data_IF_303404493300
#
_entry.id   IF_303404493300
#
_cell.length_a   1.000
_cell.length_b   1.000
_cell.length_c   1.000
_cell.angle_alpha   90.00
_cell.angle_beta   90.00
_cell.angle_gamma   90.00
#
_symmetry.space_group_name_H-M   'P 1'
#
loop_
_entity.id
_entity.type
_entity.pdbx_description
1 polymer ?
#
# COMPACT_ATOMS: atom_id res chain seq x y z
N UNK A 1 6.81 -3.98 -5.55
CA UNK A 1 7.14 -4.45 -3.91
C UNK A 1 8.38 -4.85 -4.21
N UNK A 2 9.15 -6.10 -4.96
CA UNK A 2 10.64 -6.32 -4.63
C UNK A 2 11.54 -5.43 -5.36
N UNK A 3 10.94 -5.12 -6.63
CA UNK A 3 11.96 -3.70 -7.39
C UNK A 3 12.37 -2.58 -6.48
N UNK A 4 11.25 -2.09 -5.48
CA UNK A 4 11.20 -1.16 -4.79
C UNK A 4 11.90 -1.32 -3.26
N UNK A 5 12.11 -2.90 -3.08
CA UNK A 5 12.85 -2.90 -1.62
C UNK A 5 14.07 -3.10 -2.19
N UNK A 6 14.62 -3.92 -3.14
CA UNK A 6 15.92 -3.58 -4.19
C UNK A 6 16.35 -2.64 -3.98
N UNK A 7 16.03 -1.58 -4.65
CA UNK A 7 15.89 -0.05 -5.04
C UNK A 7 16.49 0.43 -3.69
N UNK A 8 15.43 0.61 -3.13
CA UNK A 8 15.42 1.89 -1.66
C UNK A 8 16.23 1.32 -0.72
N UNK A 9 16.63 -0.04 -0.36
CA UNK A 9 17.30 -1.04 0.10
C UNK A 9 18.50 -1.02 -0.01
N UNK A 10 19.44 -0.95 -0.93
CA UNK A 10 20.49 -0.76 -1.56
C UNK A 10 21.66 -0.43 -1.02
N UNK A 11 21.15 0.84 -0.39
CA UNK A 11 22.03 1.85 0.27
C UNK A 11 22.93 2.71 -0.48
N UNK A 12 22.37 2.81 -1.88
CA UNK A 12 22.92 3.61 -3.45
C UNK A 12 22.45 5.00 -3.28
N UNK A 13 22.58 5.61 -4.32
CA UNK A 13 22.26 7.15 -4.58
C UNK A 13 21.50 7.17 -5.23
N UNK A 14 20.35 8.23 -4.99
CA UNK A 14 18.77 8.08 -5.44
C UNK A 14 18.82 7.42 -7.05
N UNK A 15 19.53 8.09 -8.19
CA UNK A 15 19.74 7.46 -9.28
C UNK A 15 20.14 6.13 -9.27
N UNK A 16 20.83 5.85 -8.64
CA UNK A 16 21.38 4.29 -8.87
C UNK A 16 20.05 3.33 -8.40
N UNK A 17 19.34 3.69 -6.93
CA UNK A 17 18.40 3.14 -6.93
C UNK A 17 17.06 2.76 -7.66
N UNK A 18 16.70 4.20 -8.76
CA UNK A 18 16.06 4.18 -9.67
C UNK A 18 16.11 3.19 -10.94
N UNK A 19 18.05 2.91 -10.98
CA UNK A 19 18.45 2.17 -12.10
C UNK A 19 18.28 0.75 -12.21
N UNK A 20 18.33 0.38 -10.37
CA UNK A 20 17.53 -0.82 -9.88
C UNK A 20 16.51 -1.30 -10.07
N UNK A 21 15.61 -0.52 -9.85
CA UNK A 21 14.32 -0.54 -9.78
C UNK A 21 13.26 -0.73 -11.41
N UNK A 22 14.48 -0.79 -12.63
CA UNK A 22 14.08 -0.52 -14.01
C UNK A 22 14.89 -2.45 -14.26
N UNK A 23 15.69 -2.22 -13.28
CA UNK A 23 16.55 -3.87 -14.08
C UNK A 23 15.55 -4.94 -13.71
N UNK A 24 14.94 -5.75 -14.47
CA UNK A 24 14.06 -6.61 -13.97
C UNK A 24 14.71 -7.98 -13.42
N UNK A 25 16.27 -8.32 -13.12
CA UNK A 25 17.17 -8.75 -12.34
C UNK A 25 16.23 -8.89 -11.28
N UNK A 26 15.76 -9.26 -10.10
CA UNK A 26 15.00 -9.84 -8.91
C UNK A 26 16.12 -9.80 -7.34
N UNK A 27 16.59 -8.89 -6.92
CA UNK A 27 17.54 -8.97 -5.60
C UNK A 27 17.15 -9.85 -4.56
N UNK A 28 17.93 -9.90 -3.66
CA UNK A 28 17.72 -10.67 -2.30
C UNK A 28 16.56 -9.63 -1.80
N UNK A 29 16.80 -8.60 -1.12
CA UNK A 29 15.99 -8.11 -0.64
C UNK A 29 14.55 -7.80 -1.25
N UNK A 30 14.53 -7.88 -2.33
CA UNK A 30 12.93 -7.91 -3.56
C UNK A 30 12.25 -9.58 -3.03
N UNK A 31 13.08 -10.50 -2.94
CA UNK A 31 12.90 -11.56 -2.61
C UNK A 31 12.15 -11.83 -1.14
N UNK A 32 13.01 -11.12 -0.43
CA UNK A 32 12.61 -11.24 1.43
C UNK A 32 11.64 -10.41 1.47
N UNK A 33 11.26 -9.13 1.01
CA UNK A 33 10.17 -8.96 0.88
C UNK A 33 8.88 -9.12 0.90
N UNK A 34 9.00 -9.79 -1.10
CA UNK A 34 7.73 -10.33 -1.24
C UNK A 34 7.42 -11.67 -0.26
N UNK A 35 8.41 -12.27 0.07
CA UNK A 35 8.03 -13.61 1.13
C UNK A 35 7.60 -13.07 2.24
N UNK A 36 8.35 -12.19 3.00
CA UNK A 36 7.57 -11.43 4.13
C UNK A 36 6.14 -11.30 4.06
N UNK A 37 5.99 -10.16 3.12
CA UNK A 37 4.68 -9.58 2.47
C UNK A 37 3.32 -10.75 2.30
N UNK A 38 3.54 -11.73 1.59
CA UNK A 38 2.81 -12.83 1.51
C UNK A 38 2.83 -13.68 2.79
N UNK A 39 3.56 -13.63 3.76
CA UNK A 39 3.10 -14.60 4.92
C UNK A 39 2.64 -13.79 5.52
N UNK A 40 2.62 -12.49 5.92
CA UNK A 40 1.84 -11.30 6.72
C UNK A 40 0.51 -11.53 6.01
N UNK A 41 0.04 -11.42 5.23
CA UNK A 41 -1.01 -11.51 4.58
C UNK A 41 -1.72 -12.72 4.97
N UNK A 42 -1.39 -13.68 4.38
CA UNK A 42 -1.82 -15.02 4.78
C UNK A 42 -2.43 -15.31 6.73
N UNK A 43 -1.31 -14.99 7.19
CA UNK A 43 -1.73 -14.95 8.71
C UNK A 43 -2.22 -13.43 8.83
N UNK A 44 -2.91 -12.91 8.09
CA UNK A 44 -4.03 -11.93 8.46
C UNK A 44 -5.37 -12.12 7.94
N UNK A 45 -5.11 -12.52 6.75
CA UNK A 45 -6.34 -13.38 6.41
C UNK A 45 -6.45 -14.91 7.26
N UNK A 46 -5.71 -15.59 7.69
CA UNK A 46 -6.43 -17.05 8.29
C UNK A 46 -6.94 -16.31 9.82
N UNK A 47 -6.23 -14.96 10.30
CA UNK A 47 -7.00 -15.25 11.55
C UNK A 47 -7.98 -14.63 11.46
N UNK A 48 -8.31 -13.49 10.56
CA UNK A 48 -9.78 -12.88 10.05
C UNK A 48 -10.84 -14.31 9.72
N UNK A 49 -10.61 -15.33 9.06
CA UNK A 49 -11.31 -16.59 8.55
C UNK A 49 -11.62 -17.35 10.13
N UNK A 50 -10.46 -17.47 10.82
CA UNK A 50 -10.81 -18.49 12.12
C UNK A 50 -11.78 -17.34 13.48
N UNK A 51 -11.50 -16.28 13.44
CA UNK A 51 -11.86 -15.31 14.43
C UNK A 51 -13.59 -14.72 14.33
N UNK A 52 -13.44 -14.03 12.49
CA UNK A 52 -14.40 -13.43 12.23
C UNK A 52 -16.18 -13.99 11.55
N UNK A 53 -17.29 -13.52 11.77
CA UNK A 53 -18.22 -13.78 11.46
C UNK A 53 -18.41 -13.71 10.38
N UNK A 54 -18.72 -14.33 9.09
CA UNK A 54 -19.14 -14.46 7.63
C UNK A 54 -19.13 -13.41 7.14
N UNK A 55 -20.10 -12.18 7.62
CA UNK A 55 -20.43 -11.03 7.36
C UNK A 55 -18.94 -10.43 7.47
N UNK A 56 -18.38 -10.32 8.75
CA UNK A 56 -17.13 -9.80 8.73
C UNK A 56 -16.37 -10.00 7.87
N UNK A 57 -15.53 -11.01 7.89
CA UNK A 57 -15.11 -12.00 6.65
C UNK A 57 -15.06 -11.10 5.20
N UNK A 58 -16.19 -11.42 4.29
CA UNK A 58 -16.32 -10.73 3.34
C UNK A 58 -16.51 -9.26 3.28
N UNK A 59 -16.78 -8.72 4.00
CA UNK A 59 -16.59 -6.74 4.23
C UNK A 59 -15.24 -6.91 4.33
N UNK A 60 -14.32 -7.44 5.33
CA UNK A 60 -12.59 -6.96 5.68
C UNK A 60 -12.07 -7.61 4.30
N UNK A 61 -11.96 -8.56 3.26
CA UNK A 61 -12.29 -9.01 2.07
C UNK A 61 -11.95 -7.71 0.71
N UNK A 62 -13.03 -7.54 1.12
CA UNK A 62 -13.49 -6.20 0.22
C UNK A 62 -13.03 -4.71 0.41
N UNK A 63 -12.97 -4.49 1.78
CA UNK A 63 -12.41 -3.20 2.09
C UNK A 63 -10.68 -3.02 2.20
N UNK A 64 -10.27 -4.16 2.80
CA UNK A 64 -8.77 -3.96 2.67
C UNK A 64 -8.50 -3.90 1.40
N UNK A 65 -8.61 -4.05 0.08
CA UNK A 65 -7.95 -4.08 -1.31
C UNK A 65 -8.25 -2.79 -1.38
N UNK A 66 -9.45 -2.43 -1.17
CA UNK A 66 -10.39 -0.94 -1.51
C UNK A 66 -9.13 0.25 -0.63
N UNK A 67 -9.26 -0.12 0.51
CA UNK A 67 -8.52 1.04 1.49
C UNK A 67 -6.84 1.09 0.48
N UNK A 68 -6.48 -0.43 -0.19
CA UNK A 68 -4.95 -0.13 0.00
C UNK A 68 -4.98 0.35 -1.13
N UNK A 69 -5.99 0.26 -2.39
CA UNK A 69 -5.76 1.10 -3.41
C UNK A 69 -6.08 2.42 -3.57
N UNK A 70 -6.86 3.22 -2.61
CA UNK A 70 -6.92 4.21 -1.75
C UNK A 70 -5.58 5.03 -1.71
N UNK A 71 -5.05 4.21 -1.21
CA UNK A 71 -3.14 4.86 -0.64
C UNK A 71 -2.93 5.03 -2.04
N UNK A 72 -2.82 4.91 -3.03
CA UNK A 72 -1.90 4.82 -4.65
C UNK A 72 -2.60 6.34 -4.72
N UNK A 73 -3.39 6.61 -4.91
CA UNK A 73 -4.05 7.97 -5.08
C UNK A 73 -3.49 9.20 -4.61
N UNK A 74 -3.54 8.84 -3.17
CA UNK A 74 -3.13 9.61 -2.08
C UNK A 74 -1.42 9.60 -2.15
N UNK A 75 -0.74 8.51 -2.85
CA UNK A 75 0.93 9.12 -3.01
C UNK A 75 0.94 9.35 -4.75
N UNK A 76 -0.24 9.39 -5.24
CA UNK A 76 0.00 10.26 -6.91
C UNK A 76 0.01 11.51 -6.32
N UNK A 77 -1.38 11.93 -5.20
CA UNK A 77 -1.12 13.21 -5.23
C UNK A 77 0.01 14.12 -4.22
N UNK A 78 0.31 13.29 -3.53
CA UNK A 78 1.51 13.61 -2.47
C UNK A 78 3.15 13.86 -2.86
N UNK A 79 3.42 12.89 -3.97
CA UNK A 79 4.64 12.99 -4.76
C UNK A 79 4.89 13.44 -5.89
N UNK A 80 5.47 14.54 -6.66
CA UNK A 80 5.72 13.89 -7.82
C UNK A 80 6.54 13.16 -8.29
N UNK A 81 6.29 12.58 -9.76
CA UNK A 81 6.89 11.48 -10.80
C UNK A 81 8.08 11.42 -10.39
N UNK A 82 8.50 10.22 -10.12
CA UNK A 82 10.46 10.55 -10.20
C UNK A 82 10.63 10.24 -11.74
N UNK A 83 10.25 9.71 -12.63
CA UNK A 83 10.42 9.31 -14.07
C UNK A 83 10.47 10.44 -14.91
N UNK A 84 11.50 11.53 -15.17
CA UNK A 84 11.80 11.65 -16.70
C UNK A 84 11.41 11.81 -17.80
N UNK A 85 11.20 10.29 -18.32
CA UNK A 85 11.08 10.16 -19.66
C UNK A 85 9.87 9.11 -19.73
N UNK A 86 9.69 8.32 -20.45
CA UNK A 86 8.34 7.26 -20.75
C UNK A 86 8.55 6.33 -19.97
N UNK A 87 7.41 6.34 -19.02
CA UNK A 87 7.25 5.34 -18.29
C UNK A 87 5.43 5.17 -18.21
N UNK A 88 4.75 3.97 -18.32
CA UNK A 88 3.46 3.61 -18.47
C UNK A 88 2.94 4.46 -17.33
N UNK A 89 3.77 4.78 -16.41
CA UNK A 89 3.11 5.27 -14.99
C UNK A 89 2.11 6.54 -15.32
N UNK A 90 3.03 7.49 -16.78
CA UNK A 90 2.77 8.79 -16.93
C UNK A 90 1.02 8.80 -16.94
N UNK A 91 -0.21 8.07 -17.91
CA UNK A 91 -0.96 8.54 -17.98
C UNK A 91 -1.87 8.43 -16.94
N UNK A 92 -1.58 7.92 -15.71
CA UNK A 92 -2.06 8.18 -14.36
C UNK A 92 -1.57 8.93 -13.60
N UNK A 93 -0.25 9.96 -13.82
CA UNK A 93 -0.20 10.87 -13.60
C UNK A 93 -0.50 12.18 -14.09
N UNK A 94 -0.82 12.29 -15.59
CA UNK A 94 -0.96 13.12 -16.32
C UNK A 94 -2.53 13.67 -16.13
N UNK A 95 -3.36 12.87 -15.49
CA UNK A 95 -4.65 13.79 -14.93
C UNK A 95 -4.49 14.12 -13.74
N UNK A 96 -4.67 15.58 -13.76
CA UNK A 96 -4.98 16.00 -12.45
C UNK A 96 -6.11 15.05 -11.30
N UNK A 97 -5.81 14.39 -10.37
CA UNK A 97 -6.77 13.52 -10.04
C UNK A 97 -7.73 14.87 -8.87
N UNK A 98 -8.82 14.51 -9.41
CA UNK A 98 -10.27 15.07 -9.39
C UNK A 98 -10.70 15.03 -7.58
N UNK A 99 -11.46 15.58 -7.78
CA UNK A 99 -12.63 15.28 -6.31
C UNK A 99 -13.21 14.17 -6.51
N UNK A 100 -13.72 13.93 -7.28
CA UNK A 100 -14.26 12.65 -7.74
C UNK A 100 -13.47 11.20 -7.36
N UNK A 101 -11.87 11.12 -7.81
CA UNK A 101 -11.43 10.26 -7.46
C UNK A 101 -10.95 9.97 -5.86
N UNK A 102 -11.45 11.13 -5.03
CA UNK A 102 -11.71 11.05 -3.72
C UNK A 102 -12.74 10.54 -2.89
N UNK A 103 -14.00 10.39 -3.46
CA UNK A 103 -15.05 10.21 -3.63
C UNK A 103 -14.98 8.03 -3.26
N UNK A 104 -14.11 7.56 -4.34
CA UNK A 104 -13.72 6.26 -4.52
C UNK A 104 -13.04 5.75 -3.30
N UNK A 105 -12.31 6.65 -2.48
CA UNK A 105 -11.46 6.09 -1.02
C UNK A 105 -12.78 6.69 0.24
N UNK A 106 -13.96 7.33 -0.11
CA UNK A 106 -14.92 7.65 0.66
C UNK A 106 -15.67 5.96 1.32
N UNK A 107 -15.69 5.19 0.18
CA UNK A 107 -16.13 3.88 -0.12
C UNK A 107 -15.78 3.19 0.92
N UNK A 108 -14.75 2.46 1.36
CA UNK A 108 -13.90 2.12 2.21
C UNK A 108 -14.36 2.49 3.72
N UNK A 109 -14.43 3.83 3.39
CA UNK A 109 -14.79 4.44 4.92
C UNK A 109 -15.99 4.28 5.32
N UNK A 110 -16.75 4.34 4.61
CA UNK A 110 -18.16 4.13 4.93
C UNK A 110 -18.90 2.97 5.01
N UNK A 111 -18.14 1.90 4.27
CA UNK A 111 -18.15 0.18 4.77
C UNK A 111 -17.26 0.14 5.77
N UNK A 112 -16.33 0.59 6.39
CA UNK A 112 -15.15 0.21 7.82
C UNK A 112 -16.49 0.69 8.91
N UNK A 113 -17.27 2.04 9.13
CA UNK A 113 -17.86 2.20 10.01
C UNK A 113 -19.23 1.06 10.27
N UNK A 114 -19.51 0.09 9.49
CA UNK A 114 -20.16 -1.11 9.69
C UNK A 114 -19.50 -1.60 11.12
N UNK A 115 -18.18 -2.22 10.90
CA UNK A 115 -17.34 -2.66 11.90
C UNK A 115 -17.42 -2.13 12.98
N UNK A 116 -17.76 -0.98 13.28
CA UNK A 116 -18.23 -0.12 15.15
C UNK A 116 -16.50 0.55 14.73
N UNK A 117 -15.58 0.04 16.54
CA UNK A 117 -15.00 0.36 16.55
C UNK A 117 -13.45 -0.27 16.11
N UNK A 118 -14.19 -1.79 15.97
CA UNK A 118 -13.00 -2.37 14.86
C UNK A 118 -12.64 -1.61 13.57
N UNK A 119 -13.51 -0.87 12.69
CA UNK A 119 -13.20 0.08 11.86
C UNK A 119 -12.41 1.27 12.20
N UNK A 120 -12.78 1.36 12.75
CA UNK A 120 -12.01 2.93 13.28
C UNK A 120 -10.64 2.54 13.46
N UNK A 121 -10.14 1.71 14.61
CA UNK A 121 -9.18 1.14 14.37
C UNK A 121 -8.30 1.18 12.91
N UNK A 122 -9.27 0.56 11.84
CA UNK A 122 -8.56 0.05 10.34
C UNK A 122 -8.52 1.63 9.69
N UNK A 123 -9.16 1.86 9.88
CA UNK A 123 -9.18 4.05 9.20
C UNK A 123 -8.14 4.46 10.00
N UNK A 124 -7.72 4.22 11.34
CA UNK A 124 -6.43 5.14 11.90
C UNK A 124 -4.96 4.33 10.98
N UNK A 125 -5.30 3.15 11.47
CA UNK A 125 -4.15 2.57 10.59
C UNK A 125 -3.64 2.61 9.29
N UNK A 126 -4.51 2.67 8.60
CA UNK A 126 -4.84 2.90 6.97
C UNK A 126 -4.25 4.66 6.72
N UNK A 127 -4.51 5.88 7.56
CA UNK A 127 -4.00 6.52 7.61
C UNK A 127 -2.65 7.08 7.72
N UNK A 128 -2.49 6.51 9.10
CA UNK A 128 -1.06 6.35 9.89
C UNK A 128 0.19 5.95 8.85
N UNK A 129 -0.41 4.47 8.14
CA UNK A 129 0.19 3.91 7.71
C UNK A 129 0.70 4.56 6.13
N UNK A 130 0.11 5.09 5.44
CA UNK A 130 -0.05 6.11 4.41
C UNK A 130 0.54 6.90 4.45
N UNK A 131 0.62 7.66 5.78
CA UNK A 131 1.23 8.93 5.82
C UNK A 131 2.93 8.68 6.04
N UNK A 132 3.14 7.56 6.98
CA UNK A 132 4.24 7.30 7.48
C UNK A 132 5.18 6.40 6.12
N UNK A 133 4.64 5.72 4.89
CA UNK A 133 5.02 5.57 3.81
C UNK A 133 5.57 6.47 2.54
N UNK A 134 4.53 7.82 2.50
CA UNK A 134 4.56 8.87 1.73
C UNK A 134 5.48 9.29 2.60
N UNK A 135 5.96 9.80 3.74
CA UNK A 135 6.81 10.79 4.53
C UNK A 135 8.19 10.01 4.21
N UNK A 136 8.35 8.52 4.16
CA UNK A 136 9.61 7.65 3.76
C UNK A 136 10.05 7.84 2.71
N UNK A 137 8.75 7.89 1.66
CA UNK A 137 9.40 8.38 0.29
C UNK A 137 10.12 9.30 -0.12
N UNK A 138 9.14 10.23 1.26
CA UNK A 138 9.50 11.98 0.62
C UNK A 138 11.50 12.08 1.10
N UNK A 139 11.45 11.66 1.73
CA UNK A 139 12.67 11.64 2.83
C UNK A 139 13.56 10.90 2.09
N UNK A 140 13.25 9.35 1.40
CA UNK A 140 14.54 8.89 1.10
C UNK A 140 14.48 9.20 -0.72
N UNK A 141 13.41 9.04 -1.46
CA UNK A 141 13.26 9.29 -2.88
C UNK A 141 12.74 10.84 -3.06
N UNK A 142 12.42 11.88 -2.47
CA UNK A 142 11.49 12.62 -2.79
C UNK A 142 10.84 12.82 -4.43
N UNK A 143 10.27 11.41 -4.44
CA UNK A 143 9.26 11.72 -6.06
C UNK A 143 9.10 9.90 -5.61
N UNK A 144 8.08 9.81 -6.40
CA UNK A 144 7.36 8.05 -6.13
C UNK A 144 7.55 7.79 -7.80
N UNK A 145 7.06 6.62 -7.90
CA UNK A 145 7.33 5.85 -9.31
C UNK A 145 6.10 4.80 -9.45
N UNK A 146 5.90 4.10 -10.41
CA UNK A 146 4.65 2.99 -10.62
C UNK A 146 5.01 1.43 -9.56
N UNK A 147 6.35 1.56 -9.36
CA UNK A 147 6.71 0.42 -8.23
C UNK A 147 6.53 0.61 -7.06
N UNK A 148 7.14 1.81 -6.80
CA UNK A 148 6.48 2.27 -5.04
C UNK A 148 5.22 2.37 -4.95
N UNK A 149 4.01 2.75 -5.73
CA UNK A 149 2.91 2.86 -5.86
C UNK A 149 2.07 1.52 -5.20
N UNK A 150 2.85 -0.07 -5.95
CA UNK A 150 2.73 -1.34 -6.16
C UNK A 150 3.15 -1.64 -4.82
N UNK A 151 4.28 -1.48 -4.33
CA UNK A 151 4.57 -1.90 -3.13
C UNK A 151 4.18 -1.14 -2.08
N UNK A 152 3.56 0.17 -1.93
CA UNK A 152 2.54 0.78 -0.64
C UNK A 152 1.21 0.00 -1.07
N UNK A 153 1.25 -0.09 -2.10
CA UNK A 153 -0.08 -1.51 -1.85
C UNK A 153 -0.29 -2.73 -1.31
N UNK A 154 1.26 -3.73 -1.58
CA UNK A 154 1.47 -4.62 -1.13
C UNK A 154 0.82 -4.28 0.46
N UNK A 155 2.15 -3.24 1.18
CA UNK A 155 2.51 -2.88 2.30
C UNK A 155 1.06 -2.87 3.22
N UNK A 156 0.45 -2.04 2.24
CA UNK A 156 -0.74 -1.31 3.21
C UNK A 156 -1.72 -2.53 3.60
N UNK A 157 -1.96 -3.62 2.30
CA UNK A 157 -2.54 -4.38 2.53
C UNK A 157 -2.09 -5.44 3.09
N UNK A 158 -1.22 -5.87 3.27
CA UNK A 158 -0.73 -6.60 4.61
C UNK A 158 -0.87 -6.31 5.92
N UNK A 159 -0.69 -5.02 6.27
CA UNK A 159 -0.90 -4.14 7.59
C UNK A 159 -1.99 -4.23 7.69
N UNK A 160 -3.23 -3.46 7.03
CA UNK A 160 -4.50 -3.74 7.66
C UNK A 160 -5.39 -5.27 7.35
N UNK A 161 -4.97 -6.24 6.97
CA UNK A 161 -5.39 -7.70 7.53
C UNK A 161 -4.31 -7.90 8.31
N UNK A 162 -3.05 -7.79 8.85
CA UNK A 162 -2.89 -8.37 9.88
C UNK A 162 -3.64 -7.44 11.11
N UNK A 163 -3.86 -6.04 11.10
CA UNK A 163 -4.74 -5.06 12.13
C UNK A 163 -5.82 -5.87 12.42
N UNK A 164 -6.59 -6.00 10.86
CA UNK A 164 -8.41 -6.76 11.40
C UNK A 164 -8.24 -8.09 11.60
N UNK A 165 -7.15 -8.54 11.35
CA UNK A 165 -7.33 -9.98 12.18
C UNK A 165 -7.16 -10.04 13.88
N UNK A 166 -5.95 -8.87 14.18
CA UNK A 166 -5.82 -9.11 15.31
C UNK A 166 -6.94 -8.59 16.44
N UNK A 167 -7.22 -7.30 15.52
CA UNK A 167 -8.53 -6.51 16.41
C UNK A 167 -10.21 -7.36 16.17
N UNK A 168 -10.06 -8.54 15.67
CA UNK A 168 -10.74 -9.33 15.75
C UNK A 168 -10.66 -10.37 16.99
N UNK A 169 -9.43 -11.09 17.21
CA UNK A 169 -9.19 -11.70 18.58
C UNK A 169 -9.23 -10.85 19.96
N UNK A 170 -9.64 -9.55 19.72
CA UNK A 170 -10.03 -8.35 21.22
C UNK A 170 -11.38 -8.80 21.58
#
# INVERSE_FOLDING_TARGET
LGDTADGIFSHRSRERALEIMKDSRTGMMGLVAVFCGVAVKLAGIWSVKTTGTPVQILILLLIVPAYSRASMILGIKSLNYGRKGEGTGREHFSRPIGLKDFFYCLIPLVFSLFLGYKGLVLNIVFFIGTALILVFYKKKMNCITGDMLGAMNEVLEAVLFLVAGAALVL
#
